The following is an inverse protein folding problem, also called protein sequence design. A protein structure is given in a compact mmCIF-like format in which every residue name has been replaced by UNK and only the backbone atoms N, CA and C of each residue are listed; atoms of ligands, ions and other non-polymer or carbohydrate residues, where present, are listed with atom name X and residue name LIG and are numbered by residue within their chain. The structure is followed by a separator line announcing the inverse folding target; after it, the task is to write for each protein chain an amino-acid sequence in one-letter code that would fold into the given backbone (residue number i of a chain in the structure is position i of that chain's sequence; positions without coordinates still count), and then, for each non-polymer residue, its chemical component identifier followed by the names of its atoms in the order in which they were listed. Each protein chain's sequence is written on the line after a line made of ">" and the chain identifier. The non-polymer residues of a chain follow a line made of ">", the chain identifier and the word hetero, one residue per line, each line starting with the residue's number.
data_IF_921524350805
#
_entry.id   IF_921524350805
#
_cell.length_a   1.000
_cell.length_b   1.000
_cell.length_c   1.000
_cell.angle_alpha   90.00
_cell.angle_beta   90.00
_cell.angle_gamma   90.00
#
_symmetry.space_group_name_H-M   'P 1'
#
loop_
_entity.id
_entity.type
_entity.pdbx_description
1 polymer ?
#
# COMPACT_ATOMS: atom_id res chain seq x y z
N UNK A 1 24.17 48.08 66.91
CA UNK A 1 23.04 47.59 67.01
C UNK A 1 22.06 47.85 65.75
N UNK A 2 21.47 47.27 64.75
CA UNK A 2 20.31 46.78 64.08
C UNK A 2 20.66 46.02 62.55
N UNK A 3 19.99 45.07 62.63
CA UNK A 3 20.45 44.11 61.25
C UNK A 3 19.65 44.70 60.58
N UNK A 4 20.17 45.00 59.03
CA UNK A 4 19.10 44.43 58.15
C UNK A 4 19.48 43.97 56.88
N UNK A 5 18.75 42.93 56.80
CA UNK A 5 18.70 41.88 55.73
C UNK A 5 17.99 42.45 54.83
N UNK A 6 18.74 42.83 53.00
CA UNK A 6 17.69 42.89 51.98
C UNK A 6 18.39 41.59 51.15
N UNK A 7 17.05 40.93 51.36
CA UNK A 7 17.14 39.53 50.14
C UNK A 7 17.33 39.66 49.18
N UNK A 8 18.21 39.78 48.09
CA UNK A 8 17.64 39.71 46.63
C UNK A 8 17.45 38.48 46.17
N UNK A 9 16.32 38.37 46.07
CA UNK A 9 14.93 37.41 45.36
C UNK A 9 15.35 38.32 43.91
N UNK A 10 16.24 37.48 42.90
CA UNK A 10 16.20 37.80 41.49
C UNK A 10 15.91 36.11 41.15
N UNK A 11 14.51 36.40 40.57
CA UNK A 11 13.98 35.04 39.93
C UNK A 11 14.81 34.13 38.69
N UNK A 12 14.47 32.80 39.08
CA UNK A 12 15.17 32.22 38.10
C UNK A 12 13.85 32.11 36.80
N UNK A 13 14.40 32.47 36.03
CA UNK A 13 13.52 32.32 35.00
C UNK A 13 14.04 31.05 34.40
N UNK A 14 13.05 29.92 34.67
CA UNK A 14 12.62 28.76 34.27
C UNK A 14 12.48 28.58 32.83
N UNK A 15 13.49 28.52 31.75
CA UNK A 15 13.31 28.36 30.24
C UNK A 15 12.92 26.72 30.07
N UNK A 16 11.47 26.81 29.67
CA UNK A 16 11.01 25.18 29.81
C UNK A 16 11.16 24.67 28.04
N UNK A 17 12.50 24.55 27.67
CA UNK A 17 12.74 24.52 26.48
C UNK A 17 11.71 23.05 25.93
N UNK A 18 10.46 23.30 25.25
CA UNK A 18 9.28 22.11 24.91
C UNK A 18 10.21 21.87 23.60
N UNK A 19 10.99 21.18 23.60
CA UNK A 19 11.43 20.12 22.19
C UNK A 19 10.31 19.35 21.83
N UNK A 20 9.75 19.72 20.99
CA UNK A 20 8.61 19.38 20.01
C UNK A 20 9.53 18.18 19.42
N UNK A 21 9.75 16.72 19.80
CA UNK A 21 10.36 15.60 18.84
C UNK A 21 9.01 15.41 17.91
N UNK A 22 9.57 15.85 17.16
CA UNK A 22 8.68 15.23 15.53
C UNK A 22 8.58 13.93 14.85
N UNK A 23 7.17 13.17 15.31
CA UNK A 23 7.01 12.15 15.21
C UNK A 23 7.84 11.46 13.96
N UNK A 24 8.97 10.17 13.60
CA UNK A 24 9.48 10.23 12.69
C UNK A 24 8.24 9.60 11.96
N UNK A 25 7.96 9.50 10.54
CA UNK A 25 6.94 8.34 10.11
C UNK A 25 6.91 7.53 9.91
N UNK A 26 6.56 6.20 10.15
CA UNK A 26 6.57 4.97 10.45
C UNK A 26 6.63 4.58 9.07
N UNK A 27 8.11 3.43 9.36
CA UNK A 27 8.70 3.13 8.28
C UNK A 27 8.06 2.30 7.16
N UNK A 28 7.08 1.94 6.97
CA UNK A 28 5.72 0.95 6.33
C UNK A 28 4.76 2.14 5.62
N UNK A 29 5.05 3.59 6.00
CA UNK A 29 4.22 4.21 5.03
C UNK A 29 5.45 4.95 4.01
N UNK A 30 6.53 4.67 3.98
CA UNK A 30 7.19 5.25 3.12
C UNK A 30 7.49 4.37 2.04
N UNK A 31 7.27 2.82 2.27
CA UNK A 31 7.19 1.59 1.38
C UNK A 31 5.88 2.62 -0.04
N UNK A 32 6.04 2.23 -1.22
CA UNK A 32 5.50 1.64 -2.44
C UNK A 32 5.25 0.34 -2.86
N UNK A 33 4.43 -0.34 -2.73
CA UNK A 33 4.30 -1.54 -3.50
C UNK A 33 4.22 -1.40 -5.14
N UNK A 34 3.73 0.05 -5.61
CA UNK A 34 3.61 0.12 -6.81
C UNK A 34 4.63 0.67 -7.36
N UNK A 35 5.89 0.71 -7.17
CA UNK A 35 6.88 0.80 -7.48
C UNK A 35 7.65 -1.00 -8.33
N UNK A 36 7.98 -0.56 -9.52
CA UNK A 36 8.11 -1.44 -10.46
C UNK A 36 7.03 -1.98 -11.09
N UNK A 37 5.64 -1.99 -11.29
CA UNK A 37 4.15 -2.59 -11.15
C UNK A 37 3.77 -1.64 -13.02
N UNK A 38 4.80 -0.82 -13.19
CA UNK A 38 4.75 -0.39 -14.48
C UNK A 38 5.93 -0.81 -15.66
N UNK A 39 5.31 -2.14 -15.61
CA UNK A 39 6.16 -3.29 -16.45
C UNK A 39 5.34 -3.79 -17.53
N UNK A 40 6.30 -4.37 -18.44
CA UNK A 40 5.87 -4.93 -20.07
C UNK A 40 6.48 -6.10 -19.81
N UNK A 41 6.12 -6.72 -20.98
CA UNK A 41 7.06 -7.93 -21.26
C UNK A 41 7.80 -8.03 -21.64
N UNK A 42 8.01 -6.95 -22.56
CA UNK A 42 9.25 -6.08 -23.74
C UNK A 42 10.41 -5.88 -22.67
N UNK A 43 9.66 -4.95 -21.63
CA UNK A 43 10.61 -3.58 -20.95
C UNK A 43 10.12 -3.85 -19.22
N UNK A 44 10.92 -4.80 -18.60
CA UNK A 44 10.65 -4.57 -17.18
C UNK A 44 11.13 -2.91 -16.43
N UNK A 45 10.70 -2.56 -15.83
CA UNK A 45 10.85 -1.70 -14.50
C UNK A 45 10.85 -2.18 -12.86
N UNK A 46 11.07 -3.42 -13.20
CA UNK A 46 11.03 -4.15 -11.47
C UNK A 46 10.12 -5.43 -11.76
N UNK A 47 8.92 -5.85 -12.57
CA UNK A 47 7.98 -6.67 -12.75
C UNK A 47 7.66 -7.48 -11.38
N UNK A 48 6.94 -6.16 -11.05
CA UNK A 48 6.54 -6.79 -9.71
C UNK A 48 5.15 -6.49 -9.66
N UNK A 49 4.31 -6.78 -8.22
CA UNK A 49 2.75 -6.44 -8.13
C UNK A 49 2.65 -6.00 -6.77
N UNK A 50 1.48 -5.31 -6.77
CA UNK A 50 1.06 -4.77 -4.96
C UNK A 50 0.55 -5.78 -4.22
N UNK A 51 2.21 -6.56 -3.83
CA UNK A 51 1.76 -7.29 -2.88
C UNK A 51 1.41 -6.79 -1.27
N UNK A 52 0.26 -7.26 -0.84
CA UNK A 52 -0.83 -6.41 0.52
C UNK A 52 -0.37 -8.06 1.72
N UNK A 53 0.66 -7.84 2.40
CA UNK A 53 1.25 -8.91 3.07
C UNK A 53 1.44 -8.74 4.31
N UNK A 54 2.10 -9.30 5.03
CA UNK A 54 2.77 -9.55 6.19
C UNK A 54 4.23 -9.83 5.41
N UNK A 55 5.60 -9.08 6.79
CA UNK A 55 6.53 -9.80 6.48
C UNK A 55 6.77 -11.53 6.54
N UNK A 56 6.84 -12.58 5.55
CA UNK A 56 7.00 -13.50 4.61
C UNK A 56 5.63 -14.25 5.15
N UNK A 57 4.31 -13.37 4.88
CA UNK A 57 3.02 -14.13 4.47
C UNK A 57 3.24 -15.45 3.63
N UNK A 58 2.57 -16.46 4.34
CA UNK A 58 2.13 -17.47 3.49
C UNK A 58 1.47 -16.90 2.66
N UNK A 59 0.42 -16.59 2.48
CA UNK A 59 -0.93 -15.97 1.72
C UNK A 59 -0.19 -14.23 1.13
N UNK A 60 -0.14 -13.90 0.07
CA UNK A 60 0.09 -12.45 -0.02
C UNK A 60 -1.26 -12.30 -1.08
N UNK A 61 -1.89 -11.04 -1.03
CA UNK A 61 -3.03 -10.45 -1.65
C UNK A 61 -2.71 -8.89 -2.98
N UNK A 62 -3.37 -9.35 -3.88
CA UNK A 62 -3.03 -8.00 -4.79
C UNK A 62 -4.66 -7.73 -5.63
N UNK A 63 -4.50 -6.82 -6.00
CA UNK A 63 -5.40 -6.26 -7.36
C UNK A 63 -5.06 -6.53 -8.63
N UNK A 64 -5.97 -7.71 -9.31
CA UNK A 64 -5.69 -8.09 -10.57
C UNK A 64 -6.38 -7.46 -11.76
N UNK A 65 -5.43 -6.85 -12.48
CA UNK A 65 -5.74 -6.03 -13.60
C UNK A 65 -5.63 -7.23 -15.06
N UNK A 66 -4.68 -7.97 -14.79
CA UNK A 66 -4.25 -9.06 -16.18
C UNK A 66 -5.08 -10.20 -15.93
N UNK A 67 -5.38 -10.65 -17.15
CA UNK A 67 -6.48 -12.12 -17.07
C UNK A 67 -6.09 -13.14 -16.04
N UNK A 68 -6.66 -14.13 -15.63
CA UNK A 68 -6.33 -15.16 -15.18
C UNK A 68 -5.67 -16.15 -16.03
N UNK A 69 -4.33 -16.46 -15.03
CA UNK A 69 -3.33 -17.35 -15.58
C UNK A 69 -1.92 -16.50 -16.54
N UNK A 70 -2.09 -15.25 -16.37
CA UNK A 70 -1.22 -14.37 -17.18
C UNK A 70 -0.49 -14.05 -15.44
N UNK A 71 1.05 -14.18 -16.45
CA UNK A 71 2.13 -13.66 -15.09
C UNK A 71 2.11 -12.26 -15.08
N UNK A 72 1.93 -11.21 -15.64
CA UNK A 72 2.17 -9.94 -15.34
C UNK A 72 0.07 -9.46 -14.97
N UNK A 73 -0.05 -10.33 -13.57
CA UNK A 73 -1.30 -9.96 -12.94
C UNK A 73 -1.46 -8.58 -12.39
N UNK A 74 -0.76 -7.78 -12.53
CA UNK A 74 -1.31 -6.41 -12.34
C UNK A 74 -0.24 -5.62 -13.25
N UNK A 75 -0.98 -4.04 -13.49
CA UNK A 75 0.29 -3.76 -14.49
C UNK A 75 -0.35 -2.67 -14.46
N UNK A 76 0.36 -1.31 -13.79
CA UNK A 76 0.02 0.20 -13.96
C UNK A 76 -0.93 0.83 -14.65
N UNK A 77 -0.75 0.20 -16.22
CA UNK A 77 -1.41 0.75 -17.06
C UNK A 77 -2.74 0.65 -17.36
N UNK A 78 -3.17 -0.37 -16.14
CA UNK A 78 -4.32 -1.12 -16.77
C UNK A 78 -5.62 -0.48 -16.53
N UNK A 79 -6.61 0.27 -17.10
CA UNK A 79 -7.67 0.41 -16.24
C UNK A 79 -8.74 -0.25 -15.76
N UNK A 80 -8.44 -1.64 -15.49
CA UNK A 80 -9.56 -2.14 -14.94
C UNK A 80 -9.55 -3.22 -13.99
N UNK A 81 -9.54 -3.27 -12.43
CA UNK A 81 -9.75 -4.41 -11.83
C UNK A 81 -10.68 -5.64 -12.04
N UNK A 82 -10.25 -6.85 -11.83
CA UNK A 82 -11.13 -8.01 -12.52
C UNK A 82 -11.12 -8.56 -10.99
N UNK A 83 -10.36 -8.89 -9.90
CA UNK A 83 -10.51 -9.36 -8.62
C UNK A 83 -9.65 -8.82 -7.75
N UNK A 84 -9.63 -9.51 -6.25
CA UNK A 84 -9.03 -9.06 -5.66
C UNK A 84 -8.19 -10.32 -5.52
N UNK A 85 -6.88 -10.57 -5.51
CA UNK A 85 -6.45 -12.80 -6.07
C UNK A 85 -5.46 -12.92 -4.46
N UNK A 86 -5.44 -13.89 -4.12
CA UNK A 86 -4.69 -14.47 -3.55
C UNK A 86 -3.67 -15.40 -4.26
N UNK A 87 -2.16 -14.94 -3.88
CA UNK A 87 -1.15 -15.13 -4.86
C UNK A 87 0.05 -15.94 -4.14
N UNK A 88 1.01 -16.33 -4.74
CA UNK A 88 1.96 -17.26 -4.36
C UNK A 88 3.50 -17.09 -5.38
N UNK A 89 2.80 -16.07 -6.47
CA UNK A 89 3.84 -15.58 -7.71
C UNK A 89 5.18 -15.19 -6.96
N UNK A 90 6.33 -15.48 -7.61
CA UNK A 90 7.75 -14.92 -7.36
C UNK A 90 8.13 -14.08 -8.62
N UNK A 91 7.62 -14.20 -9.41
CA UNK A 91 7.74 -13.79 -10.54
C UNK A 91 6.93 -13.88 -11.92
N UNK A 92 6.89 -13.17 -13.10
CA UNK A 92 5.74 -13.23 -14.52
C UNK A 92 5.87 -14.53 -14.64
N UNK A 93 7.43 -14.86 -14.97
CA UNK A 93 7.85 -15.93 -15.71
C UNK A 93 7.90 -17.07 -15.01
N UNK A 94 7.77 -17.54 -13.83
CA UNK A 94 7.08 -18.54 -13.15
C UNK A 94 5.92 -18.74 -13.00
N UNK A 95 4.98 -17.77 -12.74
CA UNK A 95 3.71 -17.88 -12.97
C UNK A 95 2.95 -18.08 -11.28
N UNK A 96 1.87 -18.52 -11.30
CA UNK A 96 1.34 -18.25 -9.69
C UNK A 96 0.96 -19.47 -9.46
N UNK A 97 0.56 -20.19 -7.97
CA UNK A 97 -0.30 -21.22 -7.55
C UNK A 97 -1.11 -21.30 -6.73
N UNK A 98 -1.94 -21.76 -6.21
CA UNK A 98 -2.77 -21.98 -5.42
C UNK A 98 -3.89 -20.68 -5.01
N UNK A 99 -4.10 -20.58 -6.49
CA UNK A 99 -4.58 -18.93 -6.67
C UNK A 99 -6.12 -18.76 -6.82
N UNK A 100 -6.69 -18.01 -6.06
CA UNK A 100 -8.22 -17.51 -6.59
C UNK A 100 -8.47 -16.35 -6.16
N UNK A 101 -9.43 -15.49 -6.97
CA UNK A 101 -10.14 -13.59 -6.85
C UNK A 101 -11.07 -13.83 -6.17
N UNK A 102 -11.36 -12.93 -5.24
CA UNK A 102 -13.05 -12.63 -5.03
C UNK A 102 -12.90 -10.88 -5.92
N UNK A 103 -14.31 -10.38 -6.57
CA UNK A 103 -14.53 -9.73 -7.00
C UNK A 103 -16.42 -9.32 -6.35
N UNK A 104 -16.07 -8.38 -5.65
CA UNK A 104 -17.54 -7.57 -5.22
C UNK A 104 -17.62 -6.61 -6.30
N UNK A 105 -19.32 -6.66 -6.47
CA UNK A 105 -20.21 -6.35 -7.62
C UNK A 105 -21.45 -6.04 -7.26
N UNK A 106 -22.32 -4.87 -7.38
CA UNK A 106 -23.30 -5.02 -7.53
C UNK A 106 -24.22 -5.71 -8.90
N UNK A 107 -25.62 -5.89 -8.82
CA UNK A 107 -26.66 -6.12 -9.66
C UNK A 107 -26.47 -7.72 -10.32
N UNK A 108 -26.46 -8.07 -10.93
CA UNK A 108 -26.06 -9.37 -11.89
C UNK A 108 -24.96 -10.14 -11.96
N UNK A 109 -25.30 -11.50 -11.18
CA UNK A 109 -23.98 -12.31 -10.80
C UNK A 109 -23.03 -12.06 -12.07
N UNK A 110 -21.92 -11.98 -12.33
CA UNK A 110 -21.28 -11.91 -13.73
C UNK A 110 -20.09 -12.76 -13.30
N UNK A 111 -19.98 -14.02 -13.69
CA UNK A 111 -19.03 -15.24 -14.03
C UNK A 111 -17.71 -14.61 -14.78
N UNK A 112 -17.93 -14.79 -15.80
CA UNK A 112 -16.84 -13.87 -16.75
C UNK A 112 -15.67 -12.95 -16.62
N UNK A 113 -14.54 -13.27 -16.21
CA UNK A 113 -13.72 -12.45 -15.86
C UNK A 113 -13.56 -10.86 -16.72
N UNK A 114 -13.71 -10.93 -17.34
CA UNK A 114 -13.90 -9.61 -18.55
C UNK A 114 -15.30 -9.06 -17.93
N UNK A 115 -16.60 -9.51 -18.04
CA UNK A 115 -17.45 -9.26 -18.06
C UNK A 115 -17.94 -8.31 -16.40
N UNK A 116 -17.27 -9.14 -15.43
CA UNK A 116 -17.08 -8.44 -13.88
C UNK A 116 -16.12 -7.65 -13.81
N UNK A 117 -15.25 -7.35 -14.80
CA UNK A 117 -14.32 -6.34 -14.51
C UNK A 117 -14.63 -4.94 -14.54
N UNK A 118 -14.05 -4.08 -13.24
CA UNK A 118 -14.91 -2.85 -13.24
C UNK A 118 -13.30 -1.55 -13.42
N UNK A 119 -13.53 -0.20 -14.10
CA UNK A 119 -13.02 0.66 -14.33
C UNK A 119 -12.41 0.88 -12.99
N UNK A 120 -10.93 1.58 -12.55
CA UNK A 120 -10.51 2.37 -11.28
C UNK A 120 -9.57 3.26 -11.91
N UNK A 121 -9.39 3.96 -11.10
CA UNK A 121 -7.85 4.85 -11.43
C UNK A 121 -7.11 5.29 -10.07
N UNK A 122 -5.60 5.09 -10.51
CA UNK A 122 -4.48 5.32 -9.25
C UNK A 122 -5.14 6.54 -8.86
N UNK A 123 -6.20 7.79 -8.93
CA UNK A 123 -6.15 8.51 -8.26
C UNK A 123 -7.10 8.24 -7.08
N UNK A 124 -7.74 7.08 -6.69
CA UNK A 124 -8.56 6.52 -5.87
C UNK A 124 -8.37 5.00 -5.82
N UNK A 125 -6.58 5.02 -5.72
CA UNK A 125 -5.96 3.50 -5.30
C UNK A 125 -5.30 3.78 -3.84
N UNK A 126 -5.24 3.10 -2.78
CA UNK A 126 -4.02 3.00 -2.04
C UNK A 126 -3.61 1.96 -1.83
N UNK A 127 -2.73 1.90 -1.96
CA UNK A 127 -1.48 0.55 -1.89
C UNK A 127 -0.54 0.86 -0.68
N UNK A 128 -0.50 0.23 0.36
CA UNK A 128 -0.02 0.05 1.59
C UNK A 128 0.64 -1.51 1.57
N UNK A 129 1.75 -2.06 2.27
CA UNK A 129 2.46 -2.85 2.42
C UNK A 129 0.96 -3.81 3.32
N UNK A 130 0.56 -3.14 4.27
CA UNK A 130 -0.45 -3.31 5.20
C UNK A 130 -1.49 -3.35 4.76
N UNK A 131 -2.31 -2.52 4.09
CA UNK A 131 -3.46 -2.13 3.50
C UNK A 131 -3.59 -1.90 1.75
N UNK A 132 -5.24 -2.22 1.58
CA UNK A 132 -5.07 -2.04 0.15
C UNK A 132 -6.83 -1.43 -0.02
N UNK A 133 -6.90 -0.29 -0.71
CA UNK A 133 -8.57 0.40 -1.00
C UNK A 133 -8.01 0.83 -2.37
N UNK A 134 -9.32 0.79 -3.44
CA UNK A 134 -10.11 1.27 -4.11
C UNK A 134 -11.52 1.25 -5.00
N UNK A 135 -11.68 2.59 -5.35
CA UNK A 135 -12.70 2.78 -6.21
C UNK A 135 -13.08 1.59 -7.29
N UNK A 136 -14.06 1.17 -6.66
CA UNK A 136 -14.39 0.46 -8.31
C UNK A 136 -15.81 1.66 -9.01
N UNK A 137 -15.37 2.06 -10.38
CA UNK A 137 -16.47 2.50 -11.01
C UNK A 137 -17.56 2.27 -11.77
#
# INVERSE_FOLDING_TARGET
>A
MAIFFAARGALAALVLSFSAAAQAPNPADLANPLMGTDSKPSLSNGNTYPAIARPWGMNCWLPQTGKMGSGWAYQYSADKIRGFKQTHQPSPWMNDYGQFALMPGTGKVKVDEDARASWFSHKAETARPYYYSVYLA
#
